data_IF_787045777923
#
_entry.id   IF_787045777923
#
_cell.length_a   1.000
_cell.length_b   1.000
_cell.length_c   1.000
_cell.angle_alpha   90.00
_cell.angle_beta   90.00
_cell.angle_gamma   90.00
#
_symmetry.space_group_name_H-M   'P 1'
#
loop_
_entity.id
_entity.type
_entity.pdbx_description
1 polymer ?
#
# COMPACT_ATOMS: atom_id res chain seq x y z
N UNK A 1 -15.24 -20.12 -3.01
CA UNK A 1 -15.22 -19.93 -1.90
C UNK A 1 -13.95 -18.69 -1.02
N UNK A 2 -13.24 -18.74 -2.39
CA UNK A 2 -12.20 -17.28 -2.31
C UNK A 2 -12.72 -16.12 -2.01
N UNK A 3 -13.75 -15.29 -2.84
CA UNK A 3 -14.26 -14.36 -3.43
C UNK A 3 -14.51 -13.94 -1.78
N UNK A 4 -14.61 -14.47 -0.56
CA UNK A 4 -14.80 -13.75 0.56
C UNK A 4 -13.61 -12.92 1.38
N UNK A 5 -12.83 -13.45 1.23
CA UNK A 5 -10.90 -12.80 1.83
C UNK A 5 -10.13 -12.47 0.64
N UNK A 6 -10.58 -11.04 0.39
CA UNK A 6 -9.75 -10.37 -0.47
C UNK A 6 -8.18 -10.03 -0.01
N UNK A 7 -7.87 -10.18 1.33
CA UNK A 7 -6.91 -10.29 2.23
C UNK A 7 -5.88 -11.48 1.90
N UNK A 8 -6.19 -12.37 1.73
CA UNK A 8 -5.59 -13.86 1.38
C UNK A 8 -5.50 -14.33 -0.34
N UNK A 9 -3.93 -14.04 -0.43
CA UNK A 9 -3.51 -14.35 -1.86
C UNK A 9 -3.97 -15.98 -2.17
N UNK A 10 -4.83 -16.06 -3.60
CA UNK A 10 -5.32 -17.54 -4.10
C UNK A 10 -4.30 -18.26 -4.09
N UNK A 11 -3.15 -17.86 -4.44
CA UNK A 11 -1.57 -19.05 -4.59
C UNK A 11 -1.53 -19.50 -3.11
N UNK A 12 -1.61 -18.69 -2.08
CA UNK A 12 -0.93 -19.41 -0.74
C UNK A 12 -2.08 -20.58 -0.53
N UNK A 13 -2.89 -20.69 -0.92
CA UNK A 13 -4.05 -21.91 -0.94
C UNK A 13 -3.96 -22.91 -1.67
N UNK A 14 -3.55 -24.63 -1.14
CA UNK A 14 -3.65 -25.03 -1.98
C UNK A 14 -3.98 -27.05 -1.32
N UNK A 15 -4.32 -28.09 -1.90
CA UNK A 15 -4.45 -28.69 -1.01
C UNK A 15 -5.75 -29.75 -2.59
N UNK A 16 -5.70 -30.51 -2.32
CA UNK A 16 -5.96 -31.82 -3.13
C UNK A 16 -7.34 -32.66 -2.31
N UNK A 17 -7.50 -31.99 -1.00
CA UNK A 17 -8.96 -32.60 0.09
C UNK A 17 -8.66 -31.38 0.78
N UNK A 18 -10.64 -31.35 1.39
CA UNK A 18 -11.33 -30.22 2.07
C UNK A 18 -10.32 -30.15 3.44
N UNK A 19 -9.89 -30.94 4.25
CA UNK A 19 -8.61 -30.73 5.05
C UNK A 19 -7.31 -30.31 4.79
N UNK A 20 -6.85 -30.51 3.95
CA UNK A 20 -5.25 -29.70 3.19
C UNK A 20 -6.07 -28.38 2.96
N UNK A 21 -6.72 -27.72 2.43
CA UNK A 21 -7.00 -27.38 1.72
C UNK A 21 -7.69 -25.72 3.46
N UNK A 22 -8.27 -26.12 4.49
CA UNK A 22 -8.44 -25.87 5.56
C UNK A 22 -7.27 -25.62 6.38
N UNK A 23 -5.97 -26.93 6.31
CA UNK A 23 -4.79 -26.84 6.85
C UNK A 23 -4.48 -25.29 5.99
N UNK A 24 -4.18 -25.39 4.62
CA UNK A 24 -3.81 -24.12 3.79
C UNK A 24 -3.73 -23.18 3.82
N UNK A 25 -4.81 -22.90 4.25
CA UNK A 25 -6.11 -21.69 4.75
C UNK A 25 -5.19 -20.85 6.04
N UNK A 26 -5.63 -21.97 7.38
CA UNK A 26 -4.92 -21.35 8.12
C UNK A 26 -3.69 -20.86 8.21
N UNK A 27 -2.28 -21.60 7.42
CA UNK A 27 -1.27 -21.38 7.22
C UNK A 27 -0.80 -19.76 6.36
N UNK A 28 -1.88 -19.62 5.43
CA UNK A 28 -2.05 -18.52 4.45
C UNK A 28 -2.27 -17.39 5.37
N UNK A 29 -3.27 -17.43 6.37
CA UNK A 29 -3.83 -16.69 7.20
C UNK A 29 -2.57 -15.67 8.00
N UNK A 30 -1.46 -17.19 8.72
CA UNK A 30 -0.70 -16.97 10.18
C UNK A 30 0.34 -15.79 8.82
N UNK A 31 0.46 -16.46 7.71
CA UNK A 31 1.51 -15.92 7.32
C UNK A 31 1.06 -14.34 6.87
N UNK A 32 0.07 -14.08 6.49
CA UNK A 32 -0.15 -12.56 6.08
C UNK A 32 -0.51 -12.12 7.26
N UNK A 33 -1.01 -11.98 8.41
CA UNK A 33 -0.95 -11.37 9.64
C UNK A 33 0.32 -11.54 10.26
N UNK A 34 1.79 -12.29 10.06
CA UNK A 34 2.66 -12.02 10.63
C UNK A 34 4.00 -10.60 9.80
N UNK A 35 3.31 -10.85 8.30
CA UNK A 35 4.17 -10.00 7.27
C UNK A 35 3.34 -8.55 7.35
N UNK A 36 2.20 -8.72 7.87
CA UNK A 36 1.32 -6.86 8.31
C UNK A 36 1.86 -6.85 9.39
N UNK A 37 2.02 -7.57 10.17
CA UNK A 37 2.98 -6.79 11.91
C UNK A 37 4.48 -6.12 11.29
N UNK A 38 4.91 -6.98 10.70
CA UNK A 38 6.24 -6.99 10.55
C UNK A 38 6.36 -5.09 9.21
N UNK A 39 5.54 -5.17 8.35
CA UNK A 39 5.25 -3.53 7.69
C UNK A 39 5.27 -2.99 8.29
N UNK A 40 4.20 -2.89 9.82
CA UNK A 40 3.81 -1.99 11.07
C UNK A 40 4.84 -1.47 11.44
N UNK A 41 5.56 -2.60 12.16
CA UNK A 41 7.00 -2.44 12.43
C UNK A 41 7.55 -1.36 11.84
N UNK A 42 8.24 -1.76 10.73
CA UNK A 42 8.85 -1.06 9.99
C UNK A 42 8.65 0.29 9.52
N UNK A 43 7.36 0.57 9.22
CA UNK A 43 6.92 1.71 8.91
C UNK A 43 6.81 2.56 10.06
N UNK A 44 6.57 1.94 11.63
CA UNK A 44 7.13 2.84 13.10
C UNK A 44 8.33 3.39 13.07
N UNK A 45 9.55 2.42 12.75
CA UNK A 45 10.44 2.34 13.06
C UNK A 45 11.21 3.27 12.00
N UNK A 46 10.56 3.89 10.54
CA UNK A 46 11.06 4.96 9.57
C UNK A 46 10.14 6.34 9.86
N UNK A 47 9.30 6.23 10.62
CA UNK A 47 8.65 7.34 11.03
C UNK A 47 9.32 7.96 11.95
N UNK A 48 10.02 7.02 13.11
CA UNK A 48 10.70 7.01 14.29
C UNK A 48 12.23 7.90 13.63
N UNK A 49 12.65 7.04 12.69
CA UNK A 49 14.03 7.74 12.44
C UNK A 49 13.80 8.79 11.67
N UNK A 50 12.84 9.32 11.10
CA UNK A 50 12.26 11.02 10.45
C UNK A 50 13.02 11.07 8.91
N UNK A 51 12.73 11.76 8.02
CA UNK A 51 13.58 12.10 7.16
C UNK A 51 14.69 12.94 7.51
N UNK A 52 16.04 12.22 6.58
CA UNK A 52 17.40 13.15 6.55
C UNK A 52 17.15 14.46 6.71
N UNK A 53 17.20 15.36 7.36
CA UNK A 53 17.39 16.74 7.04
C UNK A 53 18.68 17.28 5.68
N UNK A 54 17.30 17.63 4.97
CA UNK A 54 18.37 17.86 3.38
C UNK A 54 18.03 17.27 1.88
N UNK A 55 17.22 16.26 2.61
CA UNK A 55 16.60 15.17 1.75
C UNK A 55 15.57 16.14 0.69
N UNK A 56 15.62 16.33 -0.37
CA UNK A 56 14.83 17.15 -1.28
C UNK A 56 13.42 16.67 -0.95
N UNK A 57 12.30 17.52 -0.80
CA UNK A 57 11.18 16.83 -0.70
C UNK A 57 10.71 16.37 -2.01
N UNK A 58 9.48 15.73 -1.89
CA UNK A 58 9.37 14.87 -3.45
C UNK A 58 8.81 16.92 -4.36
N UNK A 59 9.71 16.59 -5.00
CA UNK A 59 9.36 18.48 -5.67
C UNK A 59 7.91 18.45 -6.88
N UNK A 60 7.04 18.90 -6.18
CA UNK A 60 5.86 19.38 -7.00
C UNK A 60 6.68 19.69 -8.05
N UNK A 61 5.15 19.66 -9.50
CA UNK A 61 6.35 20.22 -10.32
C UNK A 61 5.96 21.98 -10.31
N UNK A 62 6.64 22.50 -11.26
CA UNK A 62 7.62 24.12 -10.96
C UNK A 62 6.06 24.67 -11.47
N UNK A 63 5.17 25.64 -10.60
CA UNK A 63 3.84 26.30 -10.91
C UNK A 63 4.55 27.74 -11.83
N UNK A 64 5.66 28.16 -11.73
CA UNK A 64 6.80 29.17 -12.30
C UNK A 64 6.10 29.78 -13.54
N UNK A 65 5.84 30.61 -14.24
CA UNK A 65 5.49 31.59 -15.37
C UNK A 65 3.99 30.99 -15.32
N UNK A 66 3.48 29.80 -14.89
CA UNK A 66 1.82 29.85 -15.51
C UNK A 66 1.30 30.70 -14.39
N UNK A 67 -0.13 31.26 -15.54
CA UNK A 67 -0.79 32.35 -14.74
C UNK A 67 -1.86 32.10 -13.71
N UNK A 68 -2.01 32.64 -13.87
CA UNK A 68 -3.73 32.24 -12.79
C UNK A 68 -4.67 31.55 -12.94
N UNK A 69 -5.34 31.67 -14.08
CA UNK A 69 -6.08 30.67 -15.00
C UNK A 69 -5.30 28.68 -15.26
N UNK A 70 -4.20 28.86 -15.50
CA UNK A 70 -3.75 27.30 -15.14
C UNK A 70 -2.77 26.72 -14.39
N UNK A 71 -2.83 27.29 -12.94
CA UNK A 71 -3.29 27.18 -11.79
C UNK A 71 -4.39 27.33 -11.34
N UNK A 72 -5.00 26.86 -11.62
CA UNK A 72 -6.60 26.70 -10.80
C UNK A 72 -6.81 25.27 -11.73
N UNK A 73 -6.50 25.41 -13.29
CA UNK A 73 -6.87 24.31 -14.27
C UNK A 73 -5.69 22.86 -13.25
N UNK A 74 -4.84 23.22 -13.29
CA UNK A 74 -3.66 22.32 -12.72
C UNK A 74 -4.46 21.74 -11.12
N UNK A 75 -4.67 22.52 -10.29
CA UNK A 75 -5.34 22.47 -9.08
C UNK A 75 -6.58 21.50 -9.58
N UNK A 76 -7.25 22.22 -9.99
CA UNK A 76 -8.68 21.02 -10.49
C UNK A 76 -8.57 19.41 -10.77
N UNK A 77 -7.67 19.15 -11.65
CA UNK A 77 -6.71 17.97 -12.15
C UNK A 77 -6.50 17.08 -11.41
N UNK A 78 -5.94 17.55 -10.33
CA UNK A 78 -4.69 16.85 -9.22
C UNK A 78 -6.30 16.86 -7.97
N UNK A 79 -6.92 17.49 -7.77
CA UNK A 79 -8.06 17.08 -6.79
C UNK A 79 -9.18 16.07 -7.57
N UNK A 80 -9.02 16.11 -8.87
CA UNK A 80 -9.83 14.85 -9.51
C UNK A 80 -9.70 13.47 -9.77
N UNK A 81 -8.16 13.45 -9.53
CA UNK A 81 -7.50 12.23 -9.83
C UNK A 81 -7.97 11.68 -11.18
N UNK A 82 -7.05 12.25 -12.02
CA UNK A 82 -6.09 11.15 -13.39
C UNK A 82 -4.72 11.15 -12.94
#
# INVERSE_FOLDING_TARGET
>A
MLAAEPALPPDLVAGDSLAEVDASVESARRAVAQIRERLAAEADEDAARGFPVGAPGRLEPSVEGMSSAEKIALGLERRTGA
#
